data_IF_115776170660
#
_entry.id   IF_115776170660
#
_cell.length_a   1.000
_cell.length_b   1.000
_cell.length_c   1.000
_cell.angle_alpha   90.00
_cell.angle_beta   90.00
_cell.angle_gamma   90.00
#
_symmetry.space_group_name_H-M   'P 1'
#
loop_
_entity.id
_entity.type
_entity.pdbx_description
1 polymer ?
#
# COMPACT_ATOMS: atom_id res chain seq x y z
N UNK A 1 20.27 -54.24 -5.26
CA UNK A 1 20.37 -53.16 -5.41
C UNK A 1 18.89 -52.26 -5.54
N UNK A 2 17.72 -53.77 -5.36
CA UNK A 2 16.61 -53.24 -5.67
C UNK A 2 15.90 -51.90 -4.55
N UNK A 3 16.16 -52.91 -2.94
CA UNK A 3 16.06 -52.35 -1.65
C UNK A 3 16.76 -51.08 -2.00
N UNK A 4 17.62 -50.24 -2.35
CA UNK A 4 18.37 -49.25 -1.99
C UNK A 4 17.28 -47.89 -2.79
N UNK A 5 16.99 -48.24 -4.11
CA UNK A 5 16.10 -47.54 -4.71
C UNK A 5 14.80 -47.13 -3.88
N UNK A 6 13.98 -48.27 -2.98
CA UNK A 6 12.56 -47.85 -2.25
C UNK A 6 13.57 -46.94 -1.47
N UNK A 7 14.39 -47.10 -0.35
CA UNK A 7 14.78 -46.50 1.05
C UNK A 7 14.60 -44.78 0.14
N UNK A 8 15.39 -44.26 -0.92
CA UNK A 8 15.49 -43.33 -1.53
C UNK A 8 14.43 -42.33 -2.20
N UNK A 9 13.47 -43.45 -2.33
CA UNK A 9 12.37 -43.09 -2.78
C UNK A 9 11.32 -42.44 -2.00
N UNK A 10 11.56 -43.71 -0.67
CA UNK A 10 10.81 -43.49 0.47
C UNK A 10 11.25 -41.55 1.71
N UNK A 11 13.08 -41.45 1.19
CA UNK A 11 13.18 -40.04 1.80
C UNK A 11 12.86 -39.15 1.16
N UNK A 12 12.56 -39.20 -0.79
CA UNK A 12 11.75 -38.14 -1.31
C UNK A 12 10.91 -37.80 -0.60
N UNK A 13 9.90 -38.87 -0.06
CA UNK A 13 8.48 -38.64 -0.09
C UNK A 13 8.21 -37.73 1.16
N UNK A 14 9.14 -37.56 2.06
CA UNK A 14 8.85 -36.91 3.42
C UNK A 14 9.15 -35.32 3.51
N UNK A 15 10.23 -35.03 2.45
CA UNK A 15 10.46 -33.66 2.05
C UNK A 15 9.28 -32.43 1.76
N UNK A 16 8.21 -33.29 1.00
CA UNK A 16 7.00 -32.51 0.88
C UNK A 16 6.22 -32.28 1.11
N UNK A 17 5.83 -32.43 2.88
CA UNK A 17 4.80 -32.22 3.79
C UNK A 17 4.88 -30.69 4.32
N UNK A 18 5.87 -30.18 4.54
CA UNK A 18 6.32 -29.09 5.46
C UNK A 18 6.19 -27.52 5.30
N UNK A 19 5.16 -27.60 4.28
CA UNK A 19 4.94 -25.88 3.54
C UNK A 19 3.70 -25.34 4.04
N UNK A 20 2.71 -25.42 4.41
CA UNK A 20 1.44 -25.05 5.20
C UNK A 20 1.66 -23.93 6.52
N UNK A 21 2.21 -23.01 6.64
CA UNK A 21 2.14 -22.11 7.78
C UNK A 21 1.38 -21.57 7.41
N UNK A 22 -0.40 -21.44 7.71
CA UNK A 22 -1.44 -20.34 8.43
C UNK A 22 -0.92 -19.44 9.46
N UNK A 23 -0.17 -18.25 8.49
CA UNK A 23 0.20 -17.26 9.59
C UNK A 23 -1.25 -16.30 10.49
N UNK A 24 -1.27 -17.05 11.53
CA UNK A 24 -1.96 -16.88 12.39
C UNK A 24 -1.78 -15.31 13.10
N UNK A 25 -1.80 -14.20 12.86
CA UNK A 25 -1.61 -13.12 14.33
C UNK A 25 -2.45 -13.28 15.03
N UNK A 26 -2.03 -13.48 16.57
CA UNK A 26 -3.00 -13.42 17.73
C UNK A 26 -3.78 -12.35 17.99
N UNK A 27 -3.20 -10.65 17.13
CA UNK A 27 -3.60 -9.46 17.86
C UNK A 27 -3.80 -8.80 16.15
N UNK A 28 -5.28 -8.57 15.96
CA UNK A 28 -5.61 -7.99 14.83
C UNK A 28 -4.76 -6.42 15.00
N UNK A 29 -3.88 -6.32 13.82
CA UNK A 29 -3.18 -4.86 13.94
C UNK A 29 -4.04 -3.70 14.49
N UNK A 30 -3.51 -2.92 15.38
CA UNK A 30 -4.26 -2.05 15.37
C UNK A 30 -4.30 -0.94 14.52
N UNK A 31 -6.03 0.05 14.42
CA UNK A 31 -6.02 0.62 13.22
C UNK A 31 -5.10 1.65 13.52
N UNK A 32 -3.82 2.07 13.02
CA UNK A 32 -3.83 3.22 13.41
C UNK A 32 -4.79 4.66 12.72
N UNK A 33 -5.61 4.89 13.96
CA UNK A 33 -6.22 6.51 13.41
C UNK A 33 -5.15 7.34 12.91
N UNK A 34 -5.20 7.40 11.53
CA UNK A 34 -4.19 8.73 11.16
C UNK A 34 -4.97 9.85 11.51
N UNK A 35 -4.60 10.38 12.72
CA UNK A 35 -4.72 11.24 13.87
C UNK A 35 -4.69 12.61 12.85
N UNK A 36 -5.44 13.31 12.41
CA UNK A 36 -5.95 14.12 11.42
C UNK A 36 -6.05 15.28 12.10
N UNK A 37 -4.80 16.31 12.30
CA UNK A 37 -4.51 17.45 12.74
C UNK A 37 -6.27 18.02 12.81
N UNK A 38 -6.34 19.39 13.91
CA UNK A 38 -7.39 20.41 13.99
C UNK A 38 -7.86 20.90 12.58
N UNK A 39 -8.65 20.89 12.51
CA UNK A 39 -8.92 22.26 11.25
C UNK A 39 -8.33 23.40 11.41
N UNK A 40 -7.41 24.06 10.73
CA UNK A 40 -7.12 25.97 11.19
C UNK A 40 -8.54 26.35 10.97
N UNK A 41 -9.93 26.30 10.66
CA UNK A 41 -10.96 26.68 10.25
C UNK A 41 -11.92 26.15 9.13
N UNK A 42 -13.13 27.21 9.57
CA UNK A 42 -14.45 26.73 8.74
C UNK A 42 -14.01 26.42 7.68
N UNK A 43 -13.11 26.97 6.66
CA UNK A 43 -13.16 27.14 4.77
C UNK A 43 -11.96 26.07 4.90
N UNK A 44 -11.64 25.23 5.56
CA UNK A 44 -10.38 24.12 5.23
C UNK A 44 -11.06 23.25 4.72
N UNK A 45 -10.36 22.45 3.66
CA UNK A 45 -10.52 20.84 3.27
C UNK A 45 -9.18 20.07 3.71
N UNK A 46 -10.00 19.21 3.99
CA UNK A 46 -8.40 17.80 4.35
C UNK A 46 -8.35 16.94 3.09
N UNK A 47 -7.21 17.38 2.41
CA UNK A 47 -6.52 17.23 1.33
C UNK A 47 -5.87 15.62 1.73
N UNK A 48 -6.31 14.42 1.57
CA UNK A 48 -5.52 13.69 2.16
C UNK A 48 -4.19 13.53 1.57
N UNK A 49 -3.40 12.05 1.82
CA UNK A 49 -1.84 12.24 1.51
C UNK A 49 -1.99 11.93 -0.14
N UNK A 50 -0.99 12.23 -0.77
CA UNK A 50 -0.48 12.58 -2.00
C UNK A 50 0.55 11.72 -2.42
N UNK A 51 1.19 11.57 -3.34
CA UNK A 51 2.60 11.02 -4.28
C UNK A 51 3.17 12.40 -5.11
N UNK A 52 4.15 12.15 -4.73
CA UNK A 52 4.95 13.47 -5.61
C UNK A 52 6.61 12.67 -6.13
N UNK A 53 6.15 12.58 -7.80
CA UNK A 53 7.32 11.85 -8.22
C UNK A 53 8.82 12.57 -7.93
N UNK A 54 9.70 11.85 -7.12
CA UNK A 54 10.78 12.37 -7.42
C UNK A 54 12.11 12.42 -8.57
N UNK A 55 11.91 13.37 -9.30
CA UNK A 55 12.83 12.89 -10.63
C UNK A 55 14.33 12.89 -10.37
N UNK A 56 15.18 12.88 -9.05
CA UNK A 56 16.34 12.78 -8.93
C UNK A 56 16.65 11.19 -8.61
N UNK A 57 15.46 10.39 -7.71
CA UNK A 57 15.68 9.28 -7.36
C UNK A 57 14.86 8.34 -8.03
N UNK A 58 14.41 8.72 -8.66
CA UNK A 58 13.39 7.79 -10.11
C UNK A 58 12.19 6.97 -8.93
N UNK A 59 11.59 7.63 -7.71
CA UNK A 59 10.54 7.40 -7.11
C UNK A 59 9.59 8.12 -6.35
N UNK A 60 8.35 7.70 -6.03
CA UNK A 60 7.43 8.24 -5.70
C UNK A 60 7.75 8.89 -3.98
N UNK A 61 7.63 9.88 -3.37
CA UNK A 61 7.52 9.92 -1.81
C UNK A 61 5.88 10.62 -1.38
N UNK A 62 6.13 9.76 -0.46
CA UNK A 62 4.55 9.80 0.32
C UNK A 62 4.31 11.36 0.92
N UNK A 63 3.96 12.12 0.37
CA UNK A 63 2.74 13.88 1.09
C UNK A 63 2.25 13.48 1.91
N UNK A 64 2.12 14.14 3.41
CA UNK A 64 1.07 13.76 3.99
C UNK A 64 0.11 14.71 3.45
N UNK A 65 -0.85 14.19 4.00
CA UNK A 65 -2.45 15.52 3.58
C UNK A 65 -2.25 16.69 4.99
N UNK A 66 -2.98 17.47 4.13
CA UNK A 66 -2.95 18.65 4.73
C UNK A 66 -3.85 19.36 4.36
N UNK A 67 -4.24 20.41 5.36
CA UNK A 67 -5.72 21.45 5.46
C UNK A 67 -5.17 22.55 4.74
N UNK A 68 -6.35 22.55 3.29
CA UNK A 68 -6.60 23.59 2.23
C UNK A 68 -7.58 24.68 1.79
N UNK A 69 -7.34 25.83 2.22
CA UNK A 69 -8.46 26.53 1.56
C UNK A 69 -8.72 26.59 -0.45
N UNK A 70 -10.01 26.11 -0.51
CA UNK A 70 -10.60 25.68 -2.20
C UNK A 70 -10.39 27.41 -2.34
N UNK A 71 -9.88 27.46 -3.58
CA UNK A 71 -9.63 29.13 -4.15
C UNK A 71 -11.07 29.07 -5.16
N UNK A 72 -12.18 28.86 -4.93
CA UNK A 72 -13.34 28.77 -5.28
C UNK A 72 -14.38 27.91 -4.81
N UNK A 73 -15.81 27.88 -5.10
CA UNK A 73 -16.79 26.58 -4.59
C UNK A 73 -16.59 25.12 -5.36
N UNK A 74 -15.40 25.32 -5.61
CA UNK A 74 -14.77 23.58 -6.13
C UNK A 74 -14.46 22.64 -5.09
N UNK A 75 -14.87 21.49 -4.86
CA UNK A 75 -15.07 20.10 -4.86
C UNK A 75 -13.45 19.76 -5.07
N UNK A 76 -12.55 19.21 -4.17
CA UNK A 76 -11.02 18.82 -4.57
C UNK A 76 -12.09 17.28 -4.80
N UNK A 77 -10.98 16.55 -6.19
CA UNK A 77 -11.18 15.40 -6.35
C UNK A 77 -9.44 14.68 -5.83
N UNK A 78 -9.72 13.65 -4.93
CA UNK A 78 -8.43 13.54 -4.46
C UNK A 78 -7.85 12.80 -5.69
N UNK A 79 -6.60 12.59 -5.63
CA UNK A 79 -5.43 11.89 -6.32
C UNK A 79 -5.15 10.17 -6.45
N UNK A 80 -5.21 9.48 -7.37
CA UNK A 80 -5.04 7.99 -7.35
C UNK A 80 -4.01 7.52 -7.88
N UNK A 81 -3.68 6.49 -7.49
CA UNK A 81 -2.87 5.61 -8.14
C UNK A 81 -3.15 4.99 -9.33
N UNK A 82 -2.82 5.00 -11.38
CA UNK A 82 -3.57 4.39 -11.91
C UNK A 82 -2.20 3.41 -12.33
N UNK A 83 -2.74 2.41 -12.58
CA UNK A 83 -1.60 1.28 -13.01
C UNK A 83 -2.45 0.77 -14.26
N UNK A 84 -0.77 0.69 -14.98
CA UNK A 84 -1.75 -0.13 -16.93
C UNK A 84 -0.07 -0.82 -16.75
N UNK A 85 -0.42 -1.61 -17.83
CA UNK A 85 0.95 -2.66 -18.69
C UNK A 85 2.18 -2.11 -18.60
N UNK A 86 2.67 -0.63 -18.13
CA UNK A 86 3.92 0.11 -18.26
C UNK A 86 4.18 0.10 -16.63
N UNK A 87 3.41 -0.02 -15.94
CA UNK A 87 3.54 0.11 -14.02
C UNK A 87 2.19 0.94 -13.76
N UNK A 88 2.94 1.98 -12.80
CA UNK A 88 1.77 2.66 -11.72
C UNK A 88 2.79 3.42 -11.81
N UNK A 89 1.53 4.87 -11.53
CA UNK A 89 1.93 6.04 -11.67
C UNK A 89 0.72 6.66 -10.78
N UNK A 90 0.87 8.29 -10.27
CA UNK A 90 -0.07 8.60 -9.61
C UNK A 90 -0.30 9.53 -10.41
N UNK A 91 -1.44 10.09 -10.44
CA UNK A 91 -2.55 10.89 -10.94
C UNK A 91 -2.79 11.93 -9.87
N UNK A 92 -2.23 13.29 -9.62
CA UNK A 92 -2.66 13.99 -8.85
C UNK A 92 -3.80 14.87 -8.64
N UNK A 93 -4.15 14.68 -7.31
CA UNK A 93 -5.86 15.26 -7.44
C UNK A 93 -5.39 17.14 -7.72
N UNK A 94 -6.73 17.33 -7.95
CA UNK A 94 -7.16 18.21 -8.52
C UNK A 94 -8.66 19.42 -8.16
N UNK A 95 -9.09 20.57 -8.47
CA UNK A 95 -10.29 20.88 -7.63
C UNK A 95 -10.69 21.49 -8.92
N UNK A 96 -12.30 20.53 -8.79
CA UNK A 96 -13.11 20.52 -9.96
C UNK A 96 -14.21 21.74 -9.77
#
# INVERSE_FOLDING_TARGET
MKNLKIVFILLALTFIIGSCKTKYVKDKPLVVEMIRPVSPGQNYVWLNDNWVFNRKNQTYTRRQGYWAIPKSKKNYQQGYWKTNKNGSHWVPGRWK
#
